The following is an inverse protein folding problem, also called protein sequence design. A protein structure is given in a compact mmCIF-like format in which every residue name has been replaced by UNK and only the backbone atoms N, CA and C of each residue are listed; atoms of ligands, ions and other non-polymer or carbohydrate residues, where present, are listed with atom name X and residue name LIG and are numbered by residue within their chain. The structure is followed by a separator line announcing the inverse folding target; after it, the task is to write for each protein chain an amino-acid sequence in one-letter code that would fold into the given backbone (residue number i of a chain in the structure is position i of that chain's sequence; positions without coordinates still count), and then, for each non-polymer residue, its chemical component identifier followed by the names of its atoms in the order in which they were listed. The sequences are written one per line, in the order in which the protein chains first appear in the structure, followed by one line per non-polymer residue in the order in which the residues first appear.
data_IF_485029908631
#
_entry.id   IF_485029908631
#
_cell.length_a   1.000
_cell.length_b   1.000
_cell.length_c   1.000
_cell.angle_alpha   90.00
_cell.angle_beta   90.00
_cell.angle_gamma   90.00
#
_symmetry.space_group_name_H-M   'P 1'
#
loop_
_entity.id
_entity.type
_entity.pdbx_description
1 polymer ?
#
# COMPACT_ATOMS: atom_id res chain seq x y z
N UNK A 1 -37.14 15.27 38.76
CA UNK A 1 -36.83 13.94 38.57
C UNK A 1 -35.96 14.72 37.28
N UNK A 2 -35.16 15.07 37.50
CA UNK A 2 -34.24 15.74 35.86
C UNK A 2 -33.16 14.49 35.74
N UNK A 3 -34.21 14.51 34.29
CA UNK A 3 -33.33 13.27 33.03
C UNK A 3 -31.82 13.94 32.95
N UNK A 4 -30.91 13.54 33.26
CA UNK A 4 -29.18 13.53 32.75
C UNK A 4 -28.79 13.58 31.41
N UNK A 5 -28.82 14.26 30.58
CA UNK A 5 -28.88 14.24 29.10
C UNK A 5 -27.60 13.55 28.88
N UNK A 6 -27.95 12.29 28.93
CA UNK A 6 -26.62 11.38 28.13
C UNK A 6 -25.76 11.96 26.67
N UNK A 7 -24.23 12.62 27.92
CA UNK A 7 -23.62 13.01 26.95
C UNK A 7 -23.05 11.93 25.97
N UNK A 8 -23.01 11.98 24.44
CA UNK A 8 -22.88 10.80 23.65
C UNK A 8 -21.50 10.65 23.70
N UNK A 9 -20.97 9.00 24.11
CA UNK A 9 -19.93 8.79 24.04
C UNK A 9 -18.89 8.77 23.38
N UNK A 10 -18.01 9.45 23.63
CA UNK A 10 -16.10 9.70 22.28
C UNK A 10 -17.04 8.63 21.40
N UNK A 11 -17.13 8.73 20.12
CA UNK A 11 -17.48 8.25 18.34
C UNK A 11 -15.87 7.08 18.54
N UNK A 12 -15.69 6.22 18.11
CA UNK A 12 -14.47 5.66 18.21
C UNK A 12 -13.83 6.17 17.49
N UNK A 13 -12.25 6.15 17.04
CA UNK A 13 -11.22 6.78 16.34
C UNK A 13 -11.31 5.29 15.33
N UNK A 14 -11.35 6.08 14.00
CA UNK A 14 -11.14 4.99 12.90
C UNK A 14 -9.70 4.34 12.99
N UNK A 15 -9.47 2.90 12.65
CA UNK A 15 -8.17 2.35 12.74
C UNK A 15 -7.97 1.57 11.60
N UNK A 16 -6.64 1.76 10.97
CA UNK A 16 -6.26 1.24 9.87
C UNK A 16 -5.24 -0.01 10.31
N UNK A 17 -4.83 -0.71 9.40
CA UNK A 17 -4.18 -1.61 9.60
C UNK A 17 -2.48 -1.44 8.96
N UNK A 18 -1.71 -1.37 9.78
CA UNK A 18 -0.24 -1.16 9.62
C UNK A 18 -0.06 -2.06 8.02
N UNK A 19 -0.21 -3.15 8.40
CA UNK A 19 0.35 -3.91 7.05
C UNK A 19 -0.40 -3.65 5.36
N UNK A 20 -1.33 -2.30 5.58
CA UNK A 20 -2.28 -3.04 4.57
C UNK A 20 -1.38 -2.40 3.29
N UNK A 21 -0.83 -1.22 3.25
CA UNK A 21 -0.30 -0.66 1.73
C UNK A 21 0.91 -1.71 1.46
N UNK A 22 1.65 -2.09 2.28
CA UNK A 22 2.51 -3.44 1.99
C UNK A 22 2.15 -4.27 1.31
N UNK A 23 0.91 -5.01 1.55
CA UNK A 23 0.34 -5.98 1.10
C UNK A 23 -0.16 -6.26 -0.67
N UNK A 24 -0.15 -4.71 -1.11
CA UNK A 24 -0.53 -4.18 -2.80
C UNK A 24 -1.90 -4.83 -2.76
N UNK A 25 -2.89 -5.43 -1.37
CA UNK A 25 -4.12 -5.08 -1.91
C UNK A 25 -5.42 -4.04 -2.32
N UNK A 26 -4.97 -3.36 -2.36
CA UNK A 26 -5.55 -2.13 -2.80
C UNK A 26 -5.37 -2.24 -4.40
N UNK A 27 -4.42 -2.69 -5.04
CA UNK A 27 -4.21 -3.09 -6.36
C UNK A 27 -4.93 -4.75 -7.09
N UNK A 28 -5.99 -5.01 -5.96
CA UNK A 28 -6.13 -6.23 -6.89
C UNK A 28 -8.34 -6.63 -6.49
N UNK A 29 -8.16 -5.61 -5.07
CA UNK A 29 -9.68 -5.55 -4.76
C UNK A 29 -10.44 -4.14 -5.26
N UNK A 30 -11.68 -4.64 -5.26
CA UNK A 30 -12.42 -3.57 -5.24
C UNK A 30 -12.19 -2.16 -4.48
N UNK A 31 -12.65 -1.30 -4.99
CA UNK A 31 -12.36 0.45 -4.18
C UNK A 31 -12.91 0.06 -2.81
N UNK A 32 -13.85 -0.73 -2.68
CA UNK A 32 -14.87 -0.48 -0.81
C UNK A 32 -13.56 -1.78 -0.31
N UNK A 33 -12.59 -2.57 -0.68
CA UNK A 33 -11.71 -3.03 -0.30
C UNK A 33 -10.86 -2.39 1.19
N UNK A 34 -10.15 -0.79 0.84
CA UNK A 34 -9.35 0.20 1.49
C UNK A 34 -10.87 0.61 2.97
N UNK A 35 -12.19 0.68 2.41
CA UNK A 35 -12.66 0.93 3.73
C UNK A 35 -13.23 -0.04 4.56
N UNK A 36 -13.41 -1.25 3.67
CA UNK A 36 -13.61 -2.32 4.77
C UNK A 36 -12.84 -2.52 5.85
N UNK A 37 -11.04 -2.66 4.81
CA UNK A 37 -10.20 -3.13 6.24
C UNK A 37 -9.86 -1.71 7.40
N UNK A 38 -10.26 -0.79 6.89
CA UNK A 38 -10.57 0.65 8.08
C UNK A 38 -11.53 0.11 9.06
N UNK A 39 -12.71 -0.30 8.81
CA UNK A 39 -13.94 -0.42 9.37
C UNK A 39 -13.76 -1.93 10.36
N UNK A 40 -13.02 -2.93 9.44
CA UNK A 40 -12.78 -4.09 10.50
C UNK A 40 -11.75 -4.17 11.66
N UNK A 41 -10.63 -3.29 11.01
CA UNK A 41 -9.52 -2.79 11.47
C UNK A 41 -10.41 -1.91 13.16
N UNK A 42 -10.81 -1.00 12.71
CA UNK A 42 -11.79 -0.11 14.18
C UNK A 42 -12.39 -1.14 14.89
N UNK A 43 -13.28 -2.35 14.30
CA UNK A 43 -13.71 -3.11 15.27
C UNK A 43 -12.99 -4.34 15.49
N UNK A 44 -11.83 -3.97 15.22
CA UNK A 44 -11.03 -5.13 15.88
C UNK A 44 -10.15 -4.55 17.54
N UNK A 45 -10.73 -3.10 17.45
CA UNK A 45 -10.13 -2.54 18.49
C UNK A 45 -10.66 -2.90 19.91
N UNK A 46 -10.15 -2.75 21.10
CA UNK A 46 -10.86 -3.25 22.62
C UNK A 46 -11.82 -2.82 22.93
N UNK A 47 -13.03 -3.06 23.35
CA UNK A 47 -14.23 -2.71 23.94
C UNK A 47 -15.26 -2.37 22.83
N UNK A 48 -14.90 -3.03 21.54
CA UNK A 48 -16.04 -3.22 20.37
C UNK A 48 -16.59 -4.47 20.60
N UNK A 49 -18.14 -5.00 20.52
CA UNK A 49 -18.68 -6.44 20.22
C UNK A 49 -19.69 -6.31 19.56
N UNK A 50 -19.87 -6.52 18.77
CA UNK A 50 -21.05 -5.89 17.56
C UNK A 50 -20.64 -7.02 16.07
N UNK A 51 -21.77 -5.99 15.43
CA UNK A 51 -21.81 -6.44 13.71
C UNK A 51 -21.47 -5.30 12.87
N UNK A 52 -20.52 -5.59 12.35
CA UNK A 52 -19.90 -3.99 11.28
C UNK A 52 -21.21 -3.77 11.03
N UNK A 53 -22.38 -4.03 10.98
CA UNK A 53 -23.76 -2.92 10.52
C UNK A 53 -23.53 -1.69 11.67
N UNK A 54 -23.57 -2.17 12.95
CA UNK A 54 -24.02 -1.58 14.53
C UNK A 54 -22.85 -0.89 14.35
N UNK A 55 -21.73 -1.25 14.26
CA UNK A 55 -20.12 -0.31 13.84
C UNK A 55 -20.22 1.03 12.70
N UNK A 56 -20.99 0.75 11.08
CA UNK A 56 -21.46 1.79 10.30
C UNK A 56 -22.37 2.39 11.19
N UNK A 57 -23.44 2.13 11.86
CA UNK A 57 -24.52 2.44 12.41
C UNK A 57 -24.23 3.98 13.15
N UNK A 58 -22.75 3.05 14.64
CA UNK A 58 -22.58 4.37 15.69
C UNK A 58 -21.48 5.43 15.10
N UNK A 59 -20.72 4.98 13.94
CA UNK A 59 -19.64 6.06 13.62
C UNK A 59 -20.36 7.04 12.67
N UNK A 60 -21.34 6.23 11.51
CA UNK A 60 -21.48 6.66 10.24
C UNK A 60 -22.96 7.32 10.22
N UNK A 61 -24.18 6.67 11.10
CA UNK A 61 -25.20 7.04 11.50
C UNK A 61 -25.77 6.31 10.26
N UNK A 62 -25.66 4.87 9.86
CA UNK A 62 -26.26 4.11 9.30
C UNK A 62 -25.46 4.40 7.72
N UNK A 63 -24.38 5.22 7.15
CA UNK A 63 -24.61 5.42 5.88
C UNK A 63 -23.33 6.23 5.38
N UNK A 64 -22.18 5.04 4.81
CA UNK A 64 -20.64 5.70 4.44
C UNK A 64 -20.28 6.06 3.68
N UNK A 65 -20.39 6.87 2.83
CA UNK A 65 -19.88 7.47 1.32
C UNK A 65 -18.94 6.41 0.37
N UNK A 66 -17.58 5.85 1.60
CA UNK A 66 -16.64 4.98 1.02
C UNK A 66 -17.08 3.89 0.45
N UNK A 67 -18.05 2.88 2.01
CA UNK A 67 -18.50 1.45 0.83
C UNK A 67 -19.53 2.07 -0.02
N UNK A 68 -19.55 3.38 -0.48
CA UNK A 68 -21.09 3.13 -1.44
C UNK A 68 -22.43 3.53 -0.36
N UNK A 69 -22.61 3.49 0.68
CA UNK A 69 -23.63 3.52 1.49
C UNK A 69 -23.23 2.84 2.34
N UNK A 70 -23.70 1.21 2.44
CA UNK A 70 -23.54 0.20 3.95
C UNK A 70 -22.99 -0.65 3.58
N UNK A 71 -23.10 -1.87 4.13
CA UNK A 71 -22.44 -3.40 3.78
C UNK A 71 -23.04 -3.88 2.09
N UNK A 72 -24.26 -3.66 2.39
CA UNK A 72 -25.56 -4.34 1.21
C UNK A 72 -25.07 -3.12 -0.16
N UNK A 73 -23.90 -2.22 -0.23
CA UNK A 73 -23.26 -1.25 -1.15
C UNK A 73 -22.75 -2.28 -2.68
N UNK A 74 -23.30 -2.42 -3.50
CA UNK A 74 -22.67 -2.68 -4.94
C UNK A 74 -20.94 -2.40 -4.71
N UNK A 75 -20.44 -3.29 -4.81
CA UNK A 75 -18.98 -3.30 -4.99
C UNK A 75 -18.35 -2.38 -6.41
N UNK A 76 -17.24 -1.59 -6.76
CA UNK A 76 -17.04 -0.85 -8.12
C UNK A 76 -15.47 -0.79 -7.85
N UNK A 77 -14.74 -0.37 -8.98
CA UNK A 77 -13.52 -0.54 -9.16
C UNK A 77 -13.03 1.34 -9.26
N UNK A 78 -13.84 2.05 -10.07
CA UNK A 78 -13.89 3.23 -10.17
C UNK A 78 -14.88 3.91 -9.12
N UNK A 79 -14.78 5.51 -8.99
CA UNK A 79 -15.74 5.90 -8.50
C UNK A 79 -17.15 6.68 -9.25
N UNK A 80 -18.50 6.97 -9.58
CA UNK A 80 -18.83 7.48 -10.35
C UNK A 80 -18.43 9.20 -10.44
N UNK A 81 -18.57 9.95 -9.78
CA UNK A 81 -17.63 11.56 -9.42
C UNK A 81 -16.36 11.40 -9.55
N UNK A 82 -15.33 10.83 -9.56
CA UNK A 82 -13.70 10.58 -10.25
C UNK A 82 -14.02 11.67 -11.86
N UNK A 83 -12.60 12.37 -11.89
CA UNK A 83 -12.72 12.67 -13.50
C UNK A 83 -12.18 11.32 -13.98
N UNK A 84 -12.63 11.08 -15.61
CA UNK A 84 -12.16 10.00 -16.04
C UNK A 84 -10.95 10.11 -17.21
N UNK A 85 -10.14 9.59 -16.75
CA UNK A 85 -8.94 9.47 -17.91
C UNK A 85 -8.52 8.97 -19.28
N UNK A 86 -9.29 9.30 -20.26
CA UNK A 86 -9.48 8.75 -21.82
C UNK A 86 -8.11 8.67 -22.37
N UNK A 87 -7.03 8.94 -21.50
CA UNK A 87 -5.76 8.97 -22.34
C UNK A 87 -5.37 7.66 -21.77
N UNK A 88 -5.55 7.37 -19.80
CA UNK A 88 -5.34 5.75 -19.78
C UNK A 88 -5.92 5.09 -20.39
N UNK A 89 -7.47 4.98 -20.12
CA UNK A 89 -9.00 4.39 -20.77
C UNK A 89 -9.46 4.53 -21.38
N UNK A 90 -8.97 4.56 -22.76
CA UNK A 90 -9.86 5.39 -23.97
C UNK A 90 -10.93 4.90 -24.58
N UNK A 91 -11.64 3.69 -23.63
CA UNK A 91 -12.66 2.96 -24.24
C UNK A 91 -13.79 3.31 -22.91
N UNK A 92 -13.12 3.90 -22.38
CA UNK A 92 -14.07 4.52 -21.39
C UNK A 92 -14.66 3.51 -20.19
N UNK A 93 -15.43 4.63 -18.91
CA UNK A 93 -15.36 4.26 -17.38
C UNK A 93 -15.87 3.35 -17.34
N UNK A 94 -17.05 2.63 -18.45
CA UNK A 94 -18.62 1.32 -18.37
C UNK A 94 -17.24 0.08 -18.77
N UNK A 95 -16.57 0.63 -19.92
CA UNK A 95 -15.57 -0.77 -20.53
C UNK A 95 -14.45 -1.02 -19.64
N UNK A 96 -13.67 -0.04 -19.29
CA UNK A 96 -12.63 -0.16 -18.05
C UNK A 96 -13.24 -0.73 -16.95
N UNK A 97 -14.24 -0.36 -16.22
CA UNK A 97 -15.19 -1.27 -14.66
C UNK A 97 -15.25 -2.70 -15.59
N UNK A 98 -16.01 -2.92 -16.73
CA UNK A 98 -16.51 -4.30 -17.08
C UNK A 98 -15.07 -5.21 -16.77
N UNK A 99 -14.11 -4.75 -17.24
CA UNK A 99 -13.03 -4.89 -17.92
C UNK A 99 -11.86 -5.66 -16.15
N UNK A 100 -11.90 -4.67 -15.28
CA UNK A 100 -11.76 -4.90 -14.06
C UNK A 100 -12.48 -6.22 -13.37
N UNK A 101 -13.73 -6.49 -13.63
CA UNK A 101 -14.77 -6.98 -12.91
C UNK A 101 -14.13 -8.30 -13.73
N UNK A 102 -14.21 -8.13 -15.16
CA UNK A 102 -13.74 -9.61 -15.44
C UNK A 102 -12.67 -10.54 -15.23
N UNK A 103 -11.29 -9.41 -15.59
CA UNK A 103 -10.06 -9.98 -14.38
C UNK A 103 -10.10 -10.36 -13.20
N UNK A 104 -11.02 -9.63 -11.63
CA UNK A 104 -11.42 -10.17 -10.86
C UNK A 104 -12.13 -11.42 -10.36
N UNK A 105 -13.02 -11.39 -11.34
CA UNK A 105 -14.04 -12.52 -11.54
C UNK A 105 -12.98 -14.06 -11.79
N UNK A 106 -11.97 -13.50 -12.83
CA UNK A 106 -11.15 -14.73 -13.30
C UNK A 106 -10.21 -15.46 -12.56
N UNK A 107 -9.56 -14.53 -11.33
CA UNK A 107 -8.89 -14.71 -10.24
C UNK A 107 -9.40 -15.31 -9.15
N UNK A 108 -10.69 -15.05 -8.61
CA UNK A 108 -11.72 -15.63 -7.61
C UNK A 108 -12.16 -17.03 -8.14
N UNK A 109 -12.65 -17.34 -9.05
CA UNK A 109 -12.91 -18.13 -9.69
C UNK A 109 -11.80 -19.10 -9.77
N UNK A 110 -10.82 -19.22 -10.48
CA UNK A 110 -9.46 -19.95 -10.55
C UNK A 110 -8.77 -20.04 -9.22
N UNK A 111 -9.14 -19.65 -8.49
CA UNK A 111 -8.45 -19.91 -6.65
C UNK A 111 -10.33 -20.50 -6.09
N UNK A 112 -11.43 -20.33 -6.57
CA UNK A 112 -11.95 -21.38 -6.05
C UNK A 112 -13.11 -20.65 -5.65
N UNK A 113 -12.97 -19.20 -5.23
CA UNK A 113 -13.89 -17.99 -4.49
C UNK A 113 -14.80 -17.81 -4.91
N UNK A 114 -16.16 -17.31 -4.44
CA UNK A 114 -17.23 -16.99 -5.05
C UNK A 114 -16.62 -15.36 -5.28
N UNK A 115 -17.60 -14.40 -6.78
CA UNK A 115 -17.38 -13.73 -7.09
C UNK A 115 -18.29 -12.47 -6.04
N UNK A 116 -17.77 -11.71 -5.01
CA UNK A 116 -18.80 -10.87 -4.17
C UNK A 116 -19.41 -10.05 -5.07
N UNK A 117 -20.65 -9.51 -5.01
CA UNK A 117 -21.16 -8.52 -5.58
C UNK A 117 -21.49 -7.39 -4.29
N UNK A 118 -21.67 -7.38 -3.15
CA UNK A 118 -21.84 -6.12 -2.10
C UNK A 118 -20.71 -6.49 -1.05
N UNK A 119 -20.19 -5.31 -0.72
CA UNK A 119 -19.74 -4.99 0.44
C UNK A 119 -19.61 -6.32 1.43
N UNK A 120 -20.51 -6.55 2.24
CA UNK A 120 -21.09 -7.95 2.96
C UNK A 120 -20.27 -9.20 2.50
N UNK A 121 -20.47 -9.31 1.14
CA UNK A 121 -20.11 -10.47 0.62
C UNK A 121 -18.33 -10.64 0.40
N UNK A 122 -18.24 -9.21 -0.10
CA UNK A 122 -16.26 -9.02 0.40
C UNK A 122 -16.17 -9.80 1.63
N UNK A 123 -16.65 -9.04 2.45
CA UNK A 123 -16.47 -9.26 4.10
C UNK A 123 -16.06 -10.88 4.73
N UNK A 124 -16.61 -11.54 3.99
CA UNK A 124 -16.69 -12.79 4.19
C UNK A 124 -15.92 -13.85 3.17
N UNK A 125 -15.59 -12.91 2.11
CA UNK A 125 -14.12 -13.35 1.64
C UNK A 125 -12.80 -12.73 2.38
N UNK A 126 -12.98 -11.93 3.34
CA UNK A 126 -11.67 -11.33 4.19
C UNK A 126 -11.90 -12.42 5.53
N UNK A 127 -12.27 -12.78 5.68
CA UNK A 127 -12.96 -13.97 6.18
C UNK A 127 -12.31 -15.17 6.08
N UNK A 128 -12.44 -15.43 4.56
CA UNK A 128 -12.15 -17.00 4.47
C UNK A 128 -10.37 -16.93 3.83
N UNK A 129 -10.09 -15.64 3.20
CA UNK A 129 -8.42 -15.43 2.88
C UNK A 129 -7.76 -15.24 4.66
N UNK A 130 -8.59 -14.90 5.85
CA UNK A 130 -7.95 -14.58 6.61
C UNK A 130 -7.19 -13.15 7.13
N UNK A 131 -7.57 -12.54 6.13
CA UNK A 131 -7.61 -11.12 6.70
C UNK A 131 -7.93 -10.63 7.61
N UNK A 132 -9.03 -11.38 8.32
CA UNK A 132 -9.76 -10.66 9.23
C UNK A 132 -10.53 -11.93 10.14
N UNK A 133 -10.23 -12.13 10.54
CA UNK A 133 -11.19 -13.06 11.99
C UNK A 133 -12.49 -12.38 12.90
N UNK A 134 -13.89 -13.48 12.89
CA UNK A 134 -14.93 -13.03 13.64
C UNK A 134 -15.09 -14.57 14.42
N UNK A 135 -15.50 -13.89 15.97
CA UNK A 135 -15.26 -14.86 16.98
C UNK A 135 -17.05 -14.33 17.37
N UNK A 136 -17.68 -15.66 17.36
CA UNK A 136 -19.70 -15.03 18.42
C UNK A 136 -19.12 -15.60 19.37
N UNK A 137 -19.55 -14.90 20.50
CA UNK A 137 -19.67 -14.29 21.92
C UNK A 137 -20.55 -14.08 22.71
N UNK A 138 -20.68 -14.51 23.68
CA UNK A 138 -22.65 -13.95 24.78
C UNK A 138 -22.48 -12.77 24.95
N UNK A 139 -21.75 -11.75 24.66
CA UNK A 139 -21.64 -10.47 24.82
C UNK A 139 -21.82 -10.01 23.27
N UNK A 140 -21.75 -11.12 21.89
CA UNK A 140 -21.91 -9.85 20.43
C UNK A 140 -20.27 -10.63 19.66
N UNK A 141 -20.62 -9.97 18.80
CA UNK A 141 -19.57 -10.48 18.05
C UNK A 141 -18.85 -9.83 18.05
N UNK A 142 -17.03 -10.52 18.10
CA UNK A 142 -15.74 -9.81 18.37
C UNK A 142 -14.95 -10.33 17.19
N UNK A 143 -14.55 -8.93 16.40
CA UNK A 143 -13.23 -8.97 15.33
C UNK A 143 -12.17 -8.53 15.68
N UNK A 144 -11.20 -9.56 14.47
CA UNK A 144 -9.06 -9.33 15.13
C UNK A 144 -8.78 -9.49 13.92
N UNK A 145 -7.71 -9.04 13.47
CA UNK A 145 -7.10 -9.35 12.05
C UNK A 145 -5.33 -9.86 12.60
N UNK A 146 -5.16 -10.63 11.74
CA UNK A 146 -4.00 -10.79 12.05
C UNK A 146 -2.84 -9.70 11.86
N UNK A 147 -1.50 -10.04 12.66
CA UNK A 147 -0.21 -9.18 12.98
C UNK A 147 0.21 -8.67 11.87
N UNK A 148 -0.04 -9.72 10.72
CA UNK A 148 0.35 -9.64 9.34
C UNK A 148 -0.37 -10.61 8.44
N UNK A 149 -0.80 -8.93 7.37
CA UNK A 149 -1.65 -9.54 6.18
C UNK A 149 -1.73 -10.50 5.33
N UNK A 150 -1.92 -11.82 5.40
CA UNK A 150 -1.71 -12.38 3.69
C UNK A 150 -1.34 -11.18 2.51
N UNK A 151 -0.25 -11.68 1.75
CA UNK A 151 -0.47 -11.07 0.47
C UNK A 151 -1.23 -11.86 -0.47
N UNK A 152 -1.70 -10.78 -1.74
CA UNK A 152 -2.39 -11.21 -2.84
C UNK A 152 -1.71 -12.48 -3.42
N UNK A 153 -1.12 -12.84 -3.77
CA UNK A 153 0.39 -13.64 -4.45
C UNK A 153 -0.34 -15.14 -2.98
N UNK A 154 -0.09 -15.00 -2.42
CA UNK A 154 0.00 -16.09 -1.44
C UNK A 154 -1.84 -17.06 -1.55
N UNK A 155 -2.33 -15.72 -1.90
CA UNK A 155 -3.70 -16.92 -2.06
C UNK A 155 -4.77 -16.73 -3.38
N UNK A 156 -4.23 -15.94 -4.40
CA UNK A 156 -4.62 -15.38 -5.75
C UNK A 156 -3.65 -16.14 -6.61
N UNK A 157 -4.08 -16.81 -7.89
CA UNK A 157 -2.93 -17.36 -8.79
C UNK A 157 -3.27 -16.37 -9.62
N UNK A 158 -1.90 -15.34 -9.09
CA UNK A 158 -1.37 -14.07 -9.39
C UNK A 158 -0.88 -14.48 -11.01
N UNK A 159 -0.70 -13.46 -11.97
CA UNK A 159 0.18 -13.51 -13.53
C UNK A 159 1.08 -12.86 -13.53
N UNK A 160 1.80 -13.08 -13.84
CA UNK A 160 3.34 -12.79 -13.66
C UNK A 160 3.58 -11.62 -13.72
N UNK A 161 2.81 -10.77 -14.66
CA UNK A 161 2.85 -9.11 -14.86
C UNK A 161 2.43 -8.67 -13.55
N UNK A 162 1.21 -8.62 -13.08
CA UNK A 162 0.63 -8.47 -11.52
C UNK A 162 1.48 -8.65 -10.69
N UNK A 163 1.69 -9.50 -10.50
CA UNK A 163 3.01 -10.07 -9.27
C UNK A 163 4.33 -9.28 -9.75
N UNK A 164 5.09 -8.89 -10.57
CA UNK A 164 6.04 -8.62 -10.70
C UNK A 164 5.22 -7.09 -10.05
N UNK A 165 4.54 -6.47 -10.53
CA UNK A 165 3.64 -5.05 -10.33
C UNK A 165 3.84 -4.64 -9.09
N UNK A 166 3.17 -5.49 -8.21
CA UNK A 166 2.98 -5.18 -6.60
C UNK A 166 4.65 -5.43 -6.14
N UNK A 167 5.37 -6.99 -6.40
CA UNK A 167 6.50 -6.90 -5.99
C UNK A 167 7.40 -5.25 -6.30
N UNK A 168 7.42 -4.58 -7.25
CA UNK A 168 7.56 -3.40 -7.60
C UNK A 168 6.98 -2.13 -6.70
N UNK A 169 6.17 -2.05 -6.61
CA UNK A 169 5.30 -0.95 -5.76
C UNK A 169 5.36 -1.27 -3.98
N UNK A 170 5.64 -2.85 -3.49
CA UNK A 170 6.22 -2.97 -2.06
C UNK A 170 7.68 -2.72 -2.19
N UNK A 171 8.48 -2.60 -3.44
CA UNK A 171 9.92 -2.40 -3.04
C UNK A 171 10.02 -0.84 -3.07
N UNK A 172 8.98 -0.46 -3.54
CA UNK A 172 9.33 1.33 -3.70
C UNK A 172 8.84 2.15 -2.47
N UNK A 173 7.79 1.43 -2.05
CA UNK A 173 7.37 1.85 -0.67
C UNK A 173 8.20 1.74 0.59
N UNK A 174 9.10 0.00 0.79
CA UNK A 174 10.32 0.31 1.77
C UNK A 174 11.65 1.19 1.14
N UNK A 175 12.10 1.38 -0.36
CA UNK A 175 13.10 1.76 -0.61
C UNK A 175 12.72 3.12 -0.76
N UNK A 176 11.80 3.84 -0.92
CA UNK A 176 11.36 5.04 -0.89
C UNK A 176 11.74 6.38 -0.35
N UNK A 177 11.56 6.18 1.22
CA UNK A 177 12.16 6.92 2.42
C UNK A 177 13.72 6.81 2.75
N UNK A 178 14.22 5.57 2.18
CA UNK A 178 15.91 5.28 2.56
C UNK A 178 16.69 6.04 1.12
N UNK A 179 15.72 5.84 -0.08
CA UNK A 179 16.33 6.80 -1.12
C UNK A 179 16.47 8.13 -1.16
N UNK A 180 15.34 8.62 -0.52
CA UNK A 180 14.78 10.36 -0.41
C UNK A 180 16.11 10.50 0.92
N UNK A 181 16.29 10.00 1.76
CA UNK A 181 17.26 10.00 2.88
C UNK A 181 18.28 10.41 2.25
N UNK A 182 18.90 9.58 1.59
CA UNK A 182 20.25 9.49 0.78
C UNK A 182 20.63 10.45 -0.35
N UNK A 183 19.47 10.84 -1.10
CA UNK A 183 19.48 11.71 -2.26
C UNK A 183 19.56 12.99 -1.46
N UNK A 184 18.60 13.15 -0.24
CA UNK A 184 19.24 14.71 0.90
C UNK A 184 20.21 14.65 0.87
N UNK A 185 21.15 14.14 1.34
CA UNK A 185 22.49 14.31 1.71
C UNK A 185 23.23 14.68 0.50
N UNK A 186 23.09 13.83 -0.50
CA UNK A 186 23.59 13.93 -2.32
C UNK A 186 23.40 15.40 -2.76
N UNK A 187 22.11 15.95 -2.56
CA UNK A 187 21.91 17.23 -3.56
C UNK A 187 21.81 18.33 -2.34
N UNK A 188 21.69 17.84 -1.12
CA UNK A 188 21.23 19.39 -0.43
C UNK A 188 22.51 19.62 0.70
N UNK A 189 23.12 18.25 1.18
CA UNK A 189 24.44 18.94 1.99
C UNK A 189 25.75 18.88 0.90
N UNK A 190 26.07 18.36 -0.02
CA UNK A 190 26.81 18.09 -0.95
C UNK A 190 26.85 18.99 -2.26
N UNK A 191 25.90 19.38 -2.75
CA UNK A 191 25.58 19.87 -4.02
C UNK A 191 25.45 19.12 -5.01
N UNK A 192 24.61 18.09 -5.56
CA UNK A 192 24.84 17.15 -6.58
C UNK A 192 25.95 16.69 -6.83
N UNK A 193 26.81 16.34 -6.24
CA UNK A 193 28.41 15.35 -7.16
C UNK A 193 28.39 14.57 -7.95
N UNK A 194 28.72 14.87 -9.31
CA UNK A 194 28.52 13.54 -10.22
C UNK A 194 29.55 12.18 -9.64
N UNK A 195 30.28 12.59 -8.63
CA UNK A 195 31.03 11.36 -8.15
C UNK A 195 31.61 11.77 -6.62
N UNK A 196 30.97 10.44 -5.91
CA UNK A 196 31.47 11.03 -4.54
C UNK A 196 32.25 9.70 -4.16
N UNK A 197 33.76 9.66 -3.39
CA UNK A 197 34.23 8.47 -2.83
C UNK A 197 34.32 8.62 -1.10
N UNK A 198 32.99 7.34 -0.84
CA UNK A 198 32.33 7.62 0.20
C UNK A 198 32.82 5.76 0.44
N UNK A 199 32.15 5.41 1.97
CA UNK A 199 31.36 3.94 2.44
C UNK A 199 30.26 3.51 2.90
N UNK A 200 29.90 2.86 2.97
CA UNK A 200 28.42 2.73 3.65
C UNK A 200 28.48 3.12 5.22
N UNK A 201 29.52 2.96 6.05
CA UNK A 201 29.46 3.29 7.47
C UNK A 201 29.26 5.40 7.36
N UNK A 202 29.97 5.82 6.10
CA UNK A 202 30.24 6.85 5.97
C UNK A 202 28.39 7.46 5.59
N UNK A 203 27.80 6.88 4.61
CA UNK A 203 26.58 7.10 4.23
C UNK A 203 25.86 7.47 5.46
N UNK A 204 25.60 6.02 6.12
CA UNK A 204 25.07 6.19 7.21
C UNK A 204 24.92 6.69 8.16
N UNK A 205 26.21 7.37 8.83
CA UNK A 205 26.51 8.66 9.82
C UNK A 205 25.91 9.53 9.04
N UNK A 206 25.74 9.60 7.82
CA UNK A 206 25.82 11.37 7.27
C UNK A 206 23.93 11.02 6.70
N UNK A 207 23.46 10.33 6.80
CA UNK A 207 22.03 9.95 6.76
C UNK A 207 21.07 9.95 7.74
N UNK A 208 21.86 9.29 8.85
CA UNK A 208 21.04 8.67 9.80
C UNK A 208 20.23 7.27 9.99
N UNK A 209 21.04 6.71 8.94
CA UNK A 209 20.44 5.14 8.43
C UNK A 209 21.04 4.12 9.09
N UNK A 210 20.96 2.99 9.25
CA UNK A 210 21.53 1.97 9.32
C UNK A 210 22.33 1.79 8.34
N UNK A 211 23.38 1.09 8.29
CA UNK A 211 24.18 0.57 7.16
C UNK A 211 23.58 -0.21 6.25
N UNK A 212 22.74 -1.31 6.75
CA UNK A 212 21.74 -2.09 5.42
C UNK A 212 20.40 -1.58 4.62
N UNK A 213 20.08 0.00 5.61
CA UNK A 213 19.25 0.49 4.70
C UNK A 213 20.04 1.25 3.53
N UNK A 214 21.17 1.61 3.77
CA UNK A 214 21.84 2.47 2.70
C UNK A 214 22.43 1.72 2.09
N UNK A 215 22.90 0.59 2.32
CA UNK A 215 22.69 -0.63 1.08
C UNK A 215 21.31 -1.24 0.31
N UNK A 216 20.46 -1.09 1.09
CA UNK A 216 19.22 -1.28 0.02
C UNK A 216 18.70 -0.34 -0.64
N UNK A 217 18.97 1.33 -0.41
CA UNK A 217 18.57 2.39 -1.23
C UNK A 217 19.86 2.54 -2.03
N UNK A 218 21.00 2.38 -2.24
CA UNK A 218 21.80 2.16 -3.03
C UNK A 218 21.78 1.44 -4.02
N UNK A 219 21.45 0.12 -3.93
CA UNK A 219 20.78 -0.96 -4.87
C UNK A 219 19.76 -1.00 -5.57
N UNK A 220 18.58 0.25 -5.04
CA UNK A 220 17.43 0.50 -5.56
C UNK A 220 18.01 1.97 -6.73
N UNK A 221 18.84 2.61 -6.28
CA UNK A 221 19.07 3.95 -7.55
C UNK A 221 19.89 3.16 -8.49
N UNK A 222 20.97 2.24 -8.17
CA UNK A 222 21.80 1.69 -9.51
C UNK A 222 20.88 0.52 -9.82
N UNK A 223 19.70 -0.11 -9.31
CA UNK A 223 18.70 -0.64 -10.39
C UNK A 223 18.10 -0.05 -11.24
N UNK A 224 17.63 1.35 -10.90
CA UNK A 224 16.84 2.05 -11.79
C UNK A 224 17.38 3.16 -12.59
N UNK A 225 19.06 2.42 -12.85
CA UNK A 225 19.39 3.40 -13.20
C UNK A 225 20.20 4.86 -13.16
N UNK A 226 19.70 5.21 -12.02
CA UNK A 226 19.61 6.84 -11.55
C UNK A 226 21.02 6.52 -10.74
N UNK A 227 22.21 5.74 -10.47
CA UNK A 227 23.33 5.64 -10.09
C UNK A 227 23.99 4.06 -10.88
N UNK A 228 25.68 4.21 -10.34
CA UNK A 228 26.68 3.41 -10.80
C UNK A 228 27.49 3.17 -9.40
N UNK A 229 27.39 2.07 -8.79
CA UNK A 229 28.45 1.69 -7.90
C UNK A 229 29.73 1.20 -8.59
N UNK A 230 31.12 1.74 -7.89
CA UNK A 230 32.38 0.79 -8.44
C UNK A 230 33.67 1.63 -7.16
N UNK A 231 34.20 0.02 -7.24
CA UNK A 231 35.21 0.01 -6.40
C UNK A 231 36.53 0.03 -7.69
N UNK A 232 37.56 0.85 -7.41
CA UNK A 232 38.54 1.09 -8.85
C UNK A 232 37.79 1.08 -10.21
N UNK A 233 38.13 0.44 -10.67
CA UNK A 233 37.73 0.56 -12.49
C UNK A 233 37.07 0.01 -12.47
N UNK A 234 36.22 -1.20 -11.15
CA UNK A 234 35.00 -2.04 -11.80
C UNK A 234 34.17 -1.55 -11.53
N UNK A 235 32.57 -1.97 -12.24
CA UNK A 235 31.05 -2.12 -11.91
C UNK A 235 30.91 -2.92 -10.31
N UNK A 236 31.09 -2.52 -8.83
CA UNK A 236 30.53 -3.31 -7.79
C UNK A 236 29.34 -3.50 -7.45
N UNK A 237 28.65 -4.83 -6.88
CA UNK A 237 27.06 -4.63 -6.69
C UNK A 237 27.06 -3.81 -5.48
N UNK A 238 25.90 -3.15 -5.34
CA UNK A 238 25.85 -2.32 -3.53
C UNK A 238 25.77 -3.81 -2.69
N UNK A 239 24.60 -4.18 -3.01
CA UNK A 239 24.10 -5.40 -2.10
C UNK A 239 25.36 -6.47 -1.36
N UNK A 240 26.59 -6.77 -2.01
CA UNK A 240 27.95 -7.25 -1.50
C UNK A 240 28.78 -6.29 -0.94
N UNK A 241 29.08 -4.75 -0.79
CA UNK A 241 29.50 -3.66 0.14
C UNK A 241 29.84 -4.13 1.33
N UNK A 242 30.97 -4.37 1.47
CA UNK A 242 31.53 -4.19 2.97
C UNK A 242 31.44 -2.57 3.60
N UNK A 243 31.01 -2.92 4.68
CA UNK A 243 30.42 -1.35 5.25
C UNK A 243 31.59 -0.68 5.46
N UNK A 244 32.55 -0.76 5.60
CA UNK A 244 33.91 -0.06 6.00
C UNK A 244 34.93 0.27 4.63
N UNK A 245 34.53 -0.59 3.60
CA UNK A 245 35.30 -0.29 2.18
C UNK A 245 34.83 0.90 1.48
N UNK A 246 35.57 2.01 0.51
CA UNK A 246 35.42 2.77 0.14
C UNK A 246 34.88 2.14 -1.09
N UNK A 247 34.40 3.02 -1.86
CA UNK A 247 33.65 2.59 -3.14
C UNK A 247 33.06 4.45 -3.77
N UNK A 248 33.23 4.73 -5.42
CA UNK A 248 32.79 5.64 -5.66
C UNK A 248 31.38 5.41 -6.30
N UNK A 249 30.67 5.87 -5.81
CA UNK A 249 29.61 6.47 -6.43
C UNK A 249 29.36 7.64 -7.04
N UNK A 250 28.55 7.14 -8.54
CA UNK A 250 28.45 8.13 -9.27
C UNK A 250 26.76 8.39 -9.64
N UNK A 251 26.40 9.42 -9.89
CA UNK A 251 25.51 9.78 -9.60
C UNK A 251 24.85 10.25 -11.24
N UNK A 252 23.71 9.94 -11.63
CA UNK A 252 22.79 10.08 -13.30
C UNK A 252 21.86 11.08 -12.61
N UNK A 253 22.27 12.52 -12.47
CA UNK A 253 21.36 13.38 -12.00
C UNK A 253 20.24 13.95 -12.63
N UNK A 254 20.71 13.81 -14.40
CA UNK A 254 19.84 13.99 -15.10
C UNK A 254 18.54 12.91 -15.42
N UNK A 255 19.28 11.81 -15.55
CA UNK A 255 17.97 10.40 -15.25
C UNK A 255 17.22 10.60 -13.85
N UNK A 256 17.36 10.55 -13.03
CA UNK A 256 16.90 10.99 -11.92
C UNK A 256 16.12 12.07 -11.74
N UNK A 257 16.21 12.81 -12.21
CA UNK A 257 15.28 14.16 -12.32
C UNK A 257 14.22 13.92 -13.42
N UNK A 258 14.66 13.09 -14.82
CA UNK A 258 13.80 13.06 -15.53
C UNK A 258 12.95 11.91 -14.87
N UNK A 259 13.36 11.09 -14.47
CA UNK A 259 12.03 9.90 -13.64
C UNK A 259 11.29 10.32 -12.57
N UNK A 260 11.76 11.40 -11.71
CA UNK A 260 10.76 12.11 -10.48
C UNK A 260 9.90 13.06 -11.12
N UNK A 261 10.11 13.79 -12.28
CA UNK A 261 9.39 14.81 -13.13
C UNK A 261 8.07 13.45 -13.25
N UNK A 262 8.45 12.45 -14.40
CA UNK A 262 7.55 11.81 -14.87
C UNK A 262 6.92 10.87 -13.48
N UNK A 263 7.00 10.95 -12.49
CA UNK A 263 6.60 10.07 -11.08
C UNK A 263 6.05 11.36 -10.74
N UNK A 264 6.32 12.37 -10.82
CA UNK A 264 5.18 13.50 -10.09
C UNK A 264 3.85 13.85 -11.31
N UNK A 265 3.82 13.40 -12.37
CA UNK A 265 3.09 13.83 -12.97
C UNK A 265 2.31 12.83 -12.90
N UNK A 266 2.92 11.41 -13.11
CA UNK A 266 1.54 9.93 -12.38
C UNK A 266 1.05 10.02 -11.15
N UNK A 267 1.19 11.35 -10.18
CA UNK A 267 0.77 11.22 -8.78
C UNK A 267 -0.15 12.34 -8.38
N UNK A 268 0.18 13.76 -9.34
CA UNK A 268 -1.05 14.53 -9.58
C UNK A 268 -2.24 14.06 -10.69
N UNK A 269 -1.82 13.03 -11.52
CA UNK A 269 -2.69 12.65 -12.54
C UNK A 269 -3.78 11.20 -11.34
N UNK A 270 -3.84 10.89 -10.11
CA UNK A 270 -4.32 9.69 -9.89
C UNK A 270 -4.99 10.16 -8.13
#
# INVERSE_FOLDING_TARGET
MTETPSVPEPRRDMAMHNGWWETGWEHVLPRQGFPLTMLIGTASQPGFTGSLDDLVEEIFDGHWRMLGGDLDAALTFSWPDEEWDYEEAPEGREASEADHWETFGALLTAAGFPVPTTVRELSELYLAWGLAYREETPQGTRWSMPDALPRPGDLLPLDAELAERLDGIRRTMRTGPLVGGLIRHLADDLGEPDETLTSLDRLAVATGQDTDDVRLALAELVRSGDARVRRGQETADPERLEAHRRFRLIMDWDHYDETRTQLHVMVDDA
#
